data_IF_472663556982
#
_entry.id   IF_472663556982
#
_cell.length_a   1.000
_cell.length_b   1.000
_cell.length_c   1.000
_cell.angle_alpha   90.00
_cell.angle_beta   90.00
_cell.angle_gamma   90.00
#
_symmetry.space_group_name_H-M   'P 1'
#
loop_
_entity.id
_entity.type
_entity.pdbx_description
1 polymer ?
#
# COMPACT_ATOMS: atom_id res chain seq x y z
N UNK A 1 12.33 11.28 -4.80
CA UNK A 1 11.78 12.32 -3.50
C UNK A 1 10.58 11.32 -3.04
N UNK A 2 10.68 11.65 -1.49
CA UNK A 2 9.46 10.71 -1.22
C UNK A 2 8.11 11.95 -0.94
N UNK A 3 7.45 11.68 -1.52
CA UNK A 3 5.86 12.93 -1.71
C UNK A 3 4.83 12.07 -0.15
N UNK A 4 4.48 12.56 0.87
CA UNK A 4 3.97 11.70 1.57
C UNK A 4 3.00 11.79 1.96
N UNK A 5 1.84 11.07 2.24
CA UNK A 5 -0.02 11.53 2.21
C UNK A 5 0.24 12.01 3.28
N UNK A 6 -0.92 12.81 3.24
CA UNK A 6 -1.51 13.73 4.41
C UNK A 6 -2.56 13.01 4.70
N UNK A 7 -2.81 12.56 6.61
CA UNK A 7 -3.16 11.81 6.96
C UNK A 7 -4.82 12.11 7.35
N UNK A 8 -5.74 11.65 6.19
CA UNK A 8 -7.28 11.65 6.53
C UNK A 8 -7.65 11.14 7.84
N UNK A 9 -7.09 10.45 8.75
CA UNK A 9 -7.48 10.10 9.94
C UNK A 9 -6.63 10.28 11.04
N UNK A 10 -6.91 10.98 12.02
CA UNK A 10 -6.26 11.28 13.09
C UNK A 10 -5.97 10.30 13.88
N UNK A 11 -6.17 9.11 13.88
CA UNK A 11 -5.39 7.69 14.65
C UNK A 11 -4.25 7.28 13.93
N UNK A 12 -4.15 7.77 12.36
CA UNK A 12 -2.75 6.98 11.74
C UNK A 12 -1.89 7.96 11.61
N UNK A 13 -0.79 8.75 12.93
CA UNK A 13 0.23 9.67 13.06
C UNK A 13 1.23 8.73 12.60
N UNK A 14 1.10 7.52 12.94
CA UNK A 14 2.36 6.61 12.91
C UNK A 14 2.21 5.38 11.63
N UNK A 15 3.08 4.78 11.13
CA UNK A 15 2.99 3.85 10.52
C UNK A 15 2.70 2.39 11.16
N UNK A 16 2.65 2.33 11.89
CA UNK A 16 2.25 1.05 13.34
C UNK A 16 0.67 1.69 12.87
N UNK A 17 0.37 2.37 13.47
CA UNK A 17 -1.05 2.81 13.58
C UNK A 17 -2.02 2.76 12.18
N UNK A 18 -1.58 2.28 10.81
CA UNK A 18 -2.04 2.67 9.33
C UNK A 18 -2.01 0.62 9.21
N UNK A 19 -3.12 0.48 8.36
CA UNK A 19 -3.27 -1.17 8.07
C UNK A 19 -1.87 -1.74 8.01
N UNK A 20 -1.66 -3.07 8.29
CA UNK A 20 -0.07 -3.41 8.37
C UNK A 20 0.70 -3.48 7.38
N UNK A 21 0.10 -3.30 6.03
CA UNK A 21 0.84 -3.38 5.10
C UNK A 21 0.88 -1.83 4.55
N UNK A 22 1.69 -1.25 4.16
CA UNK A 22 1.88 0.04 3.52
C UNK A 22 2.54 0.03 2.05
N UNK A 23 2.27 0.74 1.00
CA UNK A 23 2.98 0.71 0.00
C UNK A 23 3.17 2.20 -0.61
N UNK A 24 4.49 2.48 -1.24
CA UNK A 24 4.58 3.78 -2.40
C UNK A 24 4.35 3.26 -3.73
N UNK A 25 3.64 3.93 -4.38
CA UNK A 25 3.37 4.03 -5.60
C UNK A 25 3.80 5.13 -7.22
N UNK A 26 4.10 5.30 -8.16
CA UNK A 26 4.73 6.35 -8.67
C UNK A 26 3.40 7.06 -9.22
N UNK A 27 2.32 7.03 -8.80
CA UNK A 27 1.00 7.85 -9.57
C UNK A 27 1.36 9.14 -8.47
N UNK A 28 1.15 8.58 -7.06
CA UNK A 28 1.58 9.91 -5.94
C UNK A 28 2.66 10.71 -6.06
N UNK A 29 2.00 12.54 -6.21
CA UNK A 29 2.90 13.29 -7.13
C UNK A 29 3.31 14.46 -5.72
N UNK A 30 2.40 14.45 -4.83
CA UNK A 30 2.07 14.84 -3.61
C UNK A 30 1.30 15.24 -2.59
N UNK A 31 1.45 15.85 -1.31
CA UNK A 31 0.73 15.50 -0.33
C UNK A 31 -0.53 15.45 0.22
N UNK A 32 -1.49 15.97 -1.13
CA UNK A 32 -2.73 16.05 -1.05
C UNK A 32 -3.30 15.11 -2.15
N UNK A 33 -2.24 14.62 -3.22
CA UNK A 33 -2.71 13.38 -4.19
C UNK A 33 -4.05 12.28 -4.12
N UNK A 34 -5.05 12.56 -5.19
CA UNK A 34 -5.93 11.55 -4.97
C UNK A 34 -5.97 9.98 -5.02
N UNK A 35 -4.61 10.04 -5.42
CA UNK A 35 -3.70 8.32 -5.01
C UNK A 35 -3.33 7.70 -3.89
N UNK A 36 -3.46 9.17 -2.68
CA UNK A 36 -3.34 8.89 -1.13
C UNK A 36 -4.08 7.82 -0.60
N UNK A 37 -4.52 7.18 -0.35
CA UNK A 37 -4.98 6.17 0.73
C UNK A 37 -5.94 5.65 0.00
N UNK A 38 -5.49 4.66 -1.02
CA UNK A 38 -6.28 4.16 -2.08
C UNK A 38 -5.47 2.73 -1.85
N UNK A 39 -6.78 1.80 -1.89
CA UNK A 39 -6.15 0.49 -1.14
C UNK A 39 -5.66 -1.04 -2.57
N UNK A 40 -4.62 -1.22 -2.74
CA UNK A 40 -4.05 -2.17 -4.05
C UNK A 40 -3.73 -3.52 -3.60
N UNK A 41 -4.57 -4.11 -4.44
CA UNK A 41 -4.32 -5.80 -4.66
C UNK A 41 -3.03 -6.37 -5.51
N UNK A 42 -1.75 -6.71 -4.90
CA UNK A 42 -0.98 -6.98 -5.39
C UNK A 42 -0.81 -7.85 -5.92
N UNK A 43 -0.85 -8.80 -6.53
CA UNK A 43 -1.10 -10.54 -7.38
C UNK A 43 0.82 -10.80 -7.47
N UNK A 44 1.51 -11.73 -6.76
CA UNK A 44 2.42 -12.46 -6.98
C UNK A 44 2.36 -13.46 -7.74
N UNK A 45 2.18 -13.88 -9.16
CA UNK A 45 2.01 -15.20 -9.99
C UNK A 45 2.50 -16.44 -10.01
N UNK A 46 4.19 -16.24 -9.65
CA UNK A 46 4.09 -16.99 -9.54
C UNK A 46 4.14 -18.08 -8.13
N UNK A 47 4.01 -17.62 -6.83
CA UNK A 47 3.38 -18.09 -5.90
C UNK A 47 1.54 -17.99 -5.92
N UNK A 48 1.09 -17.32 -6.89
CA UNK A 48 -0.09 -17.36 -6.68
C UNK A 48 -0.54 -16.45 -5.41
N UNK A 49 0.13 -15.71 -4.64
CA UNK A 49 -0.01 -14.73 -3.68
C UNK A 49 -0.64 -13.29 -3.87
N UNK A 50 -1.59 -13.31 -2.99
CA UNK A 50 -2.20 -11.83 -3.52
C UNK A 50 -2.00 -10.70 -1.99
N UNK A 51 -1.54 -10.17 -1.90
CA UNK A 51 -1.82 -9.17 -0.98
C UNK A 51 -2.19 -7.51 -1.07
N UNK A 52 -3.12 -7.13 -0.08
CA UNK A 52 -3.25 -5.57 -0.08
C UNK A 52 -2.37 -4.79 0.97
N UNK A 53 -2.37 -3.76 0.21
CA UNK A 53 -1.44 -2.60 0.12
C UNK A 53 -1.91 -1.52 0.55
N UNK A 54 -1.87 -0.47 1.12
CA UNK A 54 -2.69 1.01 1.56
C UNK A 54 -1.19 2.06 1.00
N UNK A 55 -1.54 2.25 0.16
CA UNK A 55 -1.16 3.81 -0.66
C UNK A 55 -0.83 4.66 0.09
N UNK A 56 0.20 5.30 0.68
CA UNK A 56 0.69 6.22 1.74
C UNK A 56 2.01 7.19 1.24
N UNK A 57 2.78 7.01 -0.08
CA UNK A 57 3.71 7.60 -0.38
C UNK A 57 3.40 7.78 -1.89
N UNK A 58 4.26 8.70 -2.48
CA UNK A 58 4.79 8.58 -3.65
C UNK A 58 6.27 7.41 -3.80
N UNK A 59 6.63 7.23 -5.05
CA UNK A 59 7.72 7.06 -5.55
C UNK A 59 7.46 7.12 -7.37
N UNK A 60 8.85 7.00 -7.23
CA UNK A 60 10.25 7.25 -9.10
C UNK A 60 9.18 6.68 -10.16
N UNK A 61 9.09 5.66 -10.17
CA UNK A 61 9.40 4.46 -11.23
C UNK A 61 7.79 3.29 -10.80
N UNK A 62 8.08 2.93 -9.38
CA UNK A 62 7.67 1.37 -9.03
C UNK A 62 7.05 0.94 -7.88
N UNK A 63 6.05 0.37 -7.67
CA UNK A 63 5.61 0.23 -6.21
C UNK A 63 6.69 -0.37 -5.38
N UNK A 64 7.06 0.21 -4.12
CA UNK A 64 7.93 -0.45 -3.13
C UNK A 64 7.45 -0.40 -1.76
N UNK A 65 7.85 -1.45 -1.23
CA UNK A 65 7.22 -2.00 0.42
C UNK A 65 8.12 -2.24 1.42
N UNK A 66 7.73 -2.30 2.72
CA UNK A 66 8.75 -2.78 3.22
C UNK A 66 8.90 -3.92 3.38
N UNK A 67 10.20 -4.94 3.99
CA UNK A 67 10.82 -5.84 3.86
C UNK A 67 9.73 -6.85 4.19
N UNK A 68 8.90 -6.50 5.26
CA UNK A 68 8.07 -7.17 5.80
C UNK A 68 6.74 -7.77 4.47
N UNK A 69 6.39 -6.30 4.29
CA UNK A 69 5.27 -6.66 3.10
C UNK A 69 5.79 -7.63 1.77
N UNK A 70 6.72 -7.19 1.19
CA UNK A 70 7.26 -7.92 -0.01
C UNK A 70 7.33 -9.16 0.92
N UNK A 71 8.13 -10.01 2.23
CA UNK A 71 8.26 -11.01 2.49
C UNK A 71 6.79 -12.05 2.48
N UNK A 72 5.73 -11.10 3.02
CA UNK A 72 4.22 -11.55 2.78
C UNK A 72 4.00 -12.19 1.24
N UNK A 73 4.40 -10.98 0.43
CA UNK A 73 3.61 -11.46 -1.15
C UNK A 73 4.62 -12.66 -1.59
N UNK A 74 5.85 -12.99 -1.01
CA UNK A 74 6.73 -13.66 -2.11
C UNK A 74 7.26 -14.98 -1.01
N UNK A 75 6.16 -15.38 0.00
CA UNK A 75 6.56 -16.36 0.82
C UNK A 75 8.55 -16.13 0.96
N UNK A 76 8.50 -15.08 1.66
CA UNK A 76 9.78 -15.03 2.62
C UNK A 76 11.18 -15.12 1.48
N UNK A 77 10.65 -14.61 0.19
CA UNK A 77 12.06 -14.74 -0.71
C UNK A 77 12.04 -13.26 -1.47
N UNK A 78 11.81 -12.03 -0.02
CA UNK A 78 12.57 -10.88 -0.79
C UNK A 78 13.68 -10.22 -1.00
N UNK A 79 14.70 -11.07 -0.55
CA UNK A 79 15.94 -10.73 -0.33
C UNK A 79 16.29 -11.77 -1.73
N UNK A 80 15.86 -12.72 -2.36
CA UNK A 80 16.26 -13.44 -3.09
C UNK A 80 15.94 -12.27 -4.77
N UNK A 81 14.99 -10.85 -4.52
CA UNK A 81 15.20 -10.20 -5.79
C UNK A 81 15.52 -8.96 -5.65
N UNK A 82 16.26 -8.39 -6.64
CA UNK A 82 17.02 -7.31 -6.62
C UNK A 82 16.81 -6.39 -7.25
N UNK A 83 16.80 -4.72 -6.92
CA UNK A 83 16.15 -3.91 -7.44
C UNK A 83 15.94 -3.68 -9.11
N UNK A 84 17.03 -4.15 -9.45
CA UNK A 84 17.40 -4.31 -11.46
C UNK A 84 16.44 -4.87 -11.92
N UNK A 85 16.10 -5.90 -11.10
CA UNK A 85 14.82 -7.01 -11.95
C UNK A 85 13.54 -7.01 -11.21
N UNK A 86 12.55 -5.71 -11.12
CA UNK A 86 11.57 -5.56 -10.48
C UNK A 86 10.57 -6.99 -10.75
N UNK A 87 10.00 -7.31 -9.51
CA UNK A 87 8.92 -8.27 -10.06
C UNK A 87 7.89 -7.80 -10.89
N UNK A 88 7.30 -8.24 -11.85
CA UNK A 88 6.49 -8.10 -12.43
C UNK A 88 5.45 -8.43 -11.61
N UNK A 89 4.32 -7.82 -11.59
CA UNK A 89 2.72 -7.78 -10.94
C UNK A 89 1.58 -6.77 -11.45
N UNK A 90 0.77 -7.59 -11.88
CA UNK A 90 -0.45 -7.22 -11.86
C UNK A 90 -1.06 -6.36 -10.31
N UNK A 91 -0.75 -5.13 -10.33
CA UNK A 91 -1.83 -4.27 -8.99
C UNK A 91 -2.53 -3.78 -9.80
N UNK A 92 -3.76 -3.97 -8.96
CA UNK A 92 -5.20 -3.59 -9.08
C UNK A 92 -5.89 -2.79 -7.89
N UNK A 93 -6.60 -1.47 -7.95
CA UNK A 93 -7.01 -0.65 -7.01
C UNK A 93 -8.05 -1.00 -7.14
N UNK A 94 -8.35 -1.72 -5.23
CA UNK A 94 -9.43 -1.84 -4.55
C UNK A 94 -10.27 -1.10 -3.76
N UNK A 95 -11.67 -1.39 -3.49
CA UNK A 95 -12.18 -0.54 -2.29
C UNK A 95 -11.15 -0.80 -0.84
N UNK A 96 -11.15 0.41 -0.51
CA UNK A 96 -10.01 0.97 0.52
C UNK A 96 -10.84 -0.59 1.79
N UNK A 97 -11.59 -0.87 2.00
CA UNK A 97 -12.04 -1.35 3.21
C UNK A 97 -11.53 -3.37 3.08
N UNK A 98 -10.90 -3.15 1.79
CA UNK A 98 -10.18 -5.02 1.33
C UNK A 98 -8.64 -4.37 2.47
N UNK A 99 -8.31 -2.94 2.63
CA UNK A 99 -7.32 -2.83 3.56
C UNK A 99 -7.10 -2.54 4.54
N UNK A 100 -8.71 -1.87 5.12
CA UNK A 100 -9.55 -1.28 6.35
C UNK A 100 -9.57 -2.41 7.47
N UNK A 101 -10.30 -3.54 6.67
CA UNK A 101 -10.32 -4.95 7.55
C UNK A 101 -9.64 -4.83 8.80
N UNK A 102 -7.96 -4.85 8.54
CA UNK A 102 -6.80 -4.98 9.27
C UNK A 102 -6.45 -3.72 10.52
N UNK A 103 -7.30 -2.60 10.66
CA UNK A 103 -7.11 -1.76 10.92
C UNK A 103 -8.59 -0.68 11.47
N UNK A 104 -8.49 -0.76 13.00
CA UNK A 104 -9.37 0.20 13.62
C UNK A 104 -10.67 0.49 13.13
N UNK A 105 -11.82 0.40 14.68
CA UNK A 105 -13.38 0.89 14.09
C UNK A 105 -13.28 2.48 13.45
N UNK A 106 -14.17 2.72 12.17
CA UNK A 106 -14.92 3.83 11.86
C UNK A 106 -15.13 4.53 12.83
N UNK A 107 -15.10 6.04 13.03
CA UNK A 107 -16.38 6.64 13.14
C UNK A 107 -16.97 7.04 11.38
N UNK A 108 -17.39 6.36 10.61
CA UNK A 108 -18.41 6.92 9.57
C UNK A 108 -19.11 7.69 10.07
N UNK A 109 -18.64 9.45 9.59
CA UNK A 109 -19.61 10.25 9.46
C UNK A 109 -20.51 9.72 7.98
N UNK A 110 -21.07 10.82 8.34
CA UNK A 110 -22.27 10.27 7.65
C UNK A 110 -23.65 11.28 5.96
N UNK A 111 -22.06 11.92 5.57
CA UNK A 111 -21.90 12.34 4.65
C UNK A 111 -21.44 12.02 2.70
N UNK A 112 -21.22 11.09 2.93
CA UNK A 112 -20.85 10.41 1.58
C UNK A 112 -21.31 9.09 0.91
N UNK A 113 -22.45 9.37 0.87
CA UNK A 113 -23.81 8.64 -0.33
C UNK A 113 -23.89 9.85 -1.02
#
# INVERSE_FOLDING_TARGET
MFQACSPKYDDWLLQKNTPPRIVTIPSITGWEHPGCMTCWMVTWEIGQERRFSLAMNGSSDSFVTSLTGMNSLTTGQAKNFNYLEPLEREATRVRLRSCAGMAGSRKETRDEL
#
